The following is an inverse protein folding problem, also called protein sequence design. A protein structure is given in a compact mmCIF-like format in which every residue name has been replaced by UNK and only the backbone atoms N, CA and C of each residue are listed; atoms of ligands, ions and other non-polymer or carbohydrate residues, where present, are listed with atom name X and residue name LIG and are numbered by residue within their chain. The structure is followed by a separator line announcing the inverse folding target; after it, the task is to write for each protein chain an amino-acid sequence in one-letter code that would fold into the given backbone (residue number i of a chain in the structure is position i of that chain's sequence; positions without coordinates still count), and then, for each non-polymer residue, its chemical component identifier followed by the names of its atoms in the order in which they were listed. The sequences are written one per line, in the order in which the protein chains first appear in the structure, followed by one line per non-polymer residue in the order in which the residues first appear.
data_IF_485093901144
#
_entry.id   IF_485093901144
#
_cell.length_a   1.000
_cell.length_b   1.000
_cell.length_c   1.000
_cell.angle_alpha   90.00
_cell.angle_beta   90.00
_cell.angle_gamma   90.00
#
_symmetry.space_group_name_H-M   'P 1'
#
loop_
_entity.id
_entity.type
_entity.pdbx_description
1 polymer ?
#
# COMPACT_ATOMS: atom_id res chain seq x y z
N UNK A 1 -7.92 -2.36 9.73
CA UNK A 1 -6.97 -2.60 9.54
C UNK A 1 -5.81 -1.79 9.67
N UNK A 2 -4.40 -2.14 9.81
CA UNK A 2 -3.37 -1.53 9.19
C UNK A 2 -2.20 -2.06 8.31
N UNK A 3 -1.39 -1.07 8.04
CA UNK A 3 -0.95 -1.76 6.55
C UNK A 3 0.37 -0.85 7.23
N UNK A 4 1.50 -1.88 6.59
CA UNK A 4 2.98 -1.36 6.72
C UNK A 4 3.23 -0.99 5.10
N UNK A 5 4.38 -0.50 5.46
CA UNK A 5 5.85 -0.57 4.13
C UNK A 5 6.84 -0.68 4.72
N UNK A 6 7.68 -1.50 3.83
CA UNK A 6 9.47 -1.72 4.35
C UNK A 6 9.67 -1.32 2.96
N UNK A 7 10.81 -0.08 2.88
CA UNK A 7 11.41 1.01 1.92
C UNK A 7 12.42 -0.06 0.90
N UNK A 8 13.19 -0.80 2.44
CA UNK A 8 14.60 -1.15 1.98
C UNK A 8 14.19 -2.76 0.84
N UNK A 9 12.51 -2.88 0.90
CA UNK A 9 11.84 -3.93 0.09
C UNK A 9 11.49 -3.82 -0.92
N UNK A 10 10.95 -2.70 -0.94
CA UNK A 10 10.15 -1.53 -1.64
C UNK A 10 11.20 -1.61 -3.27
N UNK A 11 10.77 -2.11 -4.37
CA UNK A 11 10.97 -2.01 -5.65
C UNK A 11 10.61 -1.21 -6.84
N UNK A 12 9.52 -0.25 -5.77
CA UNK A 12 8.93 0.59 -6.81
C UNK A 12 7.79 0.09 -8.09
N UNK A 13 7.50 -0.87 -8.02
CA UNK A 13 6.31 -1.65 -8.45
C UNK A 13 5.05 -0.69 -9.46
N UNK A 14 4.61 0.17 -8.51
CA UNK A 14 3.43 1.03 -8.90
C UNK A 14 1.86 0.54 -8.46
N UNK A 15 2.13 -1.15 -8.21
CA UNK A 15 0.98 -1.50 -8.28
C UNK A 15 -0.37 -1.28 -7.33
N UNK A 16 0.21 -0.38 -5.75
CA UNK A 16 0.05 -0.31 -4.62
C UNK A 16 -0.93 1.62 -5.05
N UNK A 17 0.06 1.98 -5.48
CA UNK A 17 -0.86 3.69 -5.80
C UNK A 17 -1.37 3.75 -7.12
N UNK A 18 -1.75 2.46 -8.12
CA UNK A 18 -2.12 2.33 -9.25
C UNK A 18 -3.48 1.72 -8.64
N UNK A 19 -3.33 0.63 -8.13
CA UNK A 19 -5.00 -0.18 -7.52
C UNK A 19 -5.75 0.48 -6.24
N UNK A 20 -5.05 1.18 -5.45
CA UNK A 20 -5.78 1.58 -4.54
C UNK A 20 -5.01 3.46 -4.28
N UNK A 21 -5.11 4.34 -5.52
CA UNK A 21 -4.77 5.96 -4.81
C UNK A 21 -5.22 6.41 -4.38
N UNK A 22 -6.20 6.34 -3.63
CA UNK A 22 -6.88 7.08 -2.35
C UNK A 22 -5.95 6.70 -1.21
N UNK A 23 -5.74 5.13 -1.02
CA UNK A 23 -4.96 4.54 -0.12
C UNK A 23 -3.72 4.54 0.21
N UNK A 24 -2.80 4.69 -1.39
CA UNK A 24 -1.59 4.09 -1.35
C UNK A 24 -0.81 5.85 -2.11
N UNK A 25 -0.51 7.03 -1.36
CA UNK A 25 0.03 7.88 -2.28
C UNK A 25 1.04 8.62 -1.90
N UNK A 26 2.00 9.81 -2.62
CA UNK A 26 2.95 10.04 -2.14
C UNK A 26 2.48 11.45 -2.13
N UNK A 27 2.17 12.21 -0.73
CA UNK A 27 2.54 13.27 -0.21
C UNK A 27 3.37 14.02 -0.10
N UNK A 28 3.72 15.19 -0.26
CA UNK A 28 5.21 15.97 0.37
C UNK A 28 6.66 15.24 -0.20
N UNK A 29 6.47 14.24 -0.94
CA UNK A 29 7.57 13.36 -1.53
C UNK A 29 7.39 12.24 -0.01
N UNK A 30 6.56 11.96 0.82
CA UNK A 30 6.40 10.42 1.58
C UNK A 30 5.31 10.01 1.05
N UNK A 31 5.58 8.87 1.62
CA UNK A 31 4.53 7.87 1.03
C UNK A 31 3.81 7.63 2.19
N UNK A 32 2.61 7.63 1.55
CA UNK A 32 1.28 7.53 2.93
C UNK A 32 0.31 6.87 2.47
N UNK A 33 -0.11 5.91 3.87
CA UNK A 33 -1.09 4.99 3.95
C UNK A 33 -2.41 5.20 4.46
N UNK A 34 -3.54 5.69 3.67
CA UNK A 34 -5.12 6.02 4.38
C UNK A 34 -5.51 4.92 3.92
N UNK A 35 -5.92 3.81 5.21
CA UNK A 35 -6.61 2.84 5.23
C UNK A 35 -8.14 3.08 5.32
N UNK A 36 -8.05 4.09 5.88
CA UNK A 36 -9.96 4.91 6.13
C UNK A 36 -10.33 4.90 4.42
N UNK A 37 -9.26 5.34 3.50
CA UNK A 37 -9.57 5.68 2.53
C UNK A 37 -10.49 4.57 1.31
N UNK A 38 -10.68 3.42 1.51
CA UNK A 38 -11.56 2.33 1.13
C UNK A 38 -11.50 1.11 1.81
N UNK A 39 -12.29 0.11 1.45
CA UNK A 39 -12.73 -0.99 2.15
C UNK A 39 -11.45 -2.05 2.70
N UNK A 40 -11.83 -2.86 3.62
CA UNK A 40 -10.31 -3.42 4.06
C UNK A 40 -10.34 -5.30 2.86
N UNK A 41 -11.01 -4.93 2.39
CA UNK A 41 -10.78 -6.10 1.04
C UNK A 41 -10.31 -5.79 -0.17
N UNK A 42 -10.61 -4.56 -0.66
CA UNK A 42 -9.83 -3.31 -1.29
C UNK A 42 -8.13 -3.69 -1.56
N UNK A 43 -8.04 -2.91 0.06
CA UNK A 43 -6.65 -2.78 0.56
C UNK A 43 -6.09 -4.38 0.29
N UNK A 44 -6.72 -5.36 1.17
CA UNK A 44 -6.05 -6.54 0.86
C UNK A 44 -5.77 -7.18 -0.62
N UNK A 45 -6.52 -6.89 -1.54
CA UNK A 45 -6.32 -6.97 -3.26
C UNK A 45 -4.91 -6.55 -3.44
N UNK A 46 -5.53 -5.37 -3.23
CA UNK A 46 -3.67 -4.59 -3.93
C UNK A 46 -2.40 -4.39 -3.06
N UNK A 47 -2.61 -4.72 -1.57
CA UNK A 47 -0.73 -5.37 -0.67
C UNK A 47 -0.97 -6.71 -1.28
N UNK A 48 -1.98 -7.05 -2.35
CA UNK A 48 -1.13 -9.05 -2.26
C UNK A 48 -0.95 -8.67 -3.80
N UNK A 49 -1.36 -7.70 -4.59
CA UNK A 49 -0.41 -7.57 -5.41
C UNK A 49 0.47 -6.87 -5.61
N UNK A 50 1.49 -6.58 -4.41
CA UNK A 50 2.72 -6.12 -4.07
C UNK A 50 4.23 -7.19 -4.54
N UNK A 51 4.88 -7.06 -5.81
CA UNK A 51 5.15 -7.90 -6.29
C UNK A 51 7.03 -8.24 -5.37
N UNK A 52 7.26 -7.17 -4.30
CA UNK A 52 8.31 -7.56 -3.86
C UNK A 52 8.46 -7.99 -2.19
N UNK A 53 6.82 -7.93 -1.77
CA UNK A 53 6.33 -8.13 -0.35
C UNK A 53 6.46 -6.93 0.50
N UNK A 54 6.61 -6.09 -0.18
CA UNK A 54 6.75 -4.76 1.04
C UNK A 54 5.90 -4.17 1.68
N UNK A 55 4.88 -4.28 1.36
CA UNK A 55 3.56 -3.95 1.86
C UNK A 55 2.60 -5.38 2.48
N UNK A 56 2.31 -5.19 4.27
CA UNK A 56 2.03 -6.21 4.75
C UNK A 56 0.95 -5.52 5.62
N UNK A 57 0.25 -6.56 5.61
CA UNK A 57 -1.17 -6.43 6.50
C UNK A 57 -0.86 -6.91 8.08
N UNK A 58 -0.94 -6.17 9.08
CA UNK A 58 -0.78 -6.28 10.52
C UNK A 58 -2.27 -6.57 10.76
N UNK A 59 -2.86 -7.54 12.39
CA UNK A 59 -3.86 -8.22 12.65
C UNK A 59 -3.42 -7.57 13.62
#
# INVERSE_FOLDING_TARGET
MKVSWDESVCIHAGKCVQGAPEVFKVEDGKFVIDTSASSEEKIADVVSECPSGALKIES
#
